data_IF_710222581854
#
_entry.id   IF_710222581854
#
_cell.length_a   1.000
_cell.length_b   1.000
_cell.length_c   1.000
_cell.angle_alpha   90.00
_cell.angle_beta   90.00
_cell.angle_gamma   90.00
#
_symmetry.space_group_name_H-M   'P 1'
#
loop_
_entity.id
_entity.type
_entity.pdbx_description
1 polymer ?
#
# COMPACT_ATOMS: atom_id res chain seq x y z
N UNK A 1 -15.30 0.80 22.12
CA UNK A 1 -16.85 0.71 22.27
C UNK A 1 -17.70 0.74 21.12
N UNK A 2 -17.76 -0.44 20.25
CA UNK A 2 -18.25 -0.88 19.34
C UNK A 2 -19.79 -0.81 19.55
N UNK A 3 -20.83 0.05 18.94
CA UNK A 3 -22.44 -0.56 19.61
C UNK A 3 -22.76 -2.15 19.45
N UNK A 4 -23.52 -2.07 20.52
CA UNK A 4 -23.96 -3.41 20.60
C UNK A 4 -24.38 -4.05 19.23
N UNK A 5 -23.45 -5.25 18.74
CA UNK A 5 -23.42 -6.00 17.69
C UNK A 5 -25.34 -6.94 17.64
N UNK A 6 -26.21 -6.52 17.36
CA UNK A 6 -27.90 -6.60 16.87
C UNK A 6 -27.39 -7.73 15.99
N UNK A 7 -27.35 -8.66 16.16
CA UNK A 7 -27.15 -9.97 15.30
C UNK A 7 -28.87 -10.44 15.00
N UNK A 8 -29.25 -10.13 13.72
CA UNK A 8 -30.80 -10.15 13.49
C UNK A 8 -31.35 -9.11 13.08
N UNK A 9 -30.67 -8.06 11.82
CA UNK A 9 -31.86 -7.57 11.23
C UNK A 9 -31.89 -8.70 10.40
N UNK A 10 -33.53 -9.74 10.98
CA UNK A 10 -34.16 -9.84 9.81
C UNK A 10 -34.40 -8.76 8.73
N UNK A 11 -34.85 -8.87 7.29
CA UNK A 11 -34.44 -8.15 6.13
C UNK A 11 -35.82 -7.29 5.99
N UNK A 12 -36.18 -6.64 7.29
CA UNK A 12 -37.15 -5.77 7.37
C UNK A 12 -36.80 -4.41 7.67
N UNK A 13 -35.84 -3.45 8.29
CA UNK A 13 -35.43 -2.55 8.80
C UNK A 13 -35.10 -1.51 7.13
N UNK A 14 -34.64 -2.56 6.06
CA UNK A 14 -34.42 -1.73 4.43
C UNK A 14 -35.48 -1.40 3.84
N UNK A 15 -36.59 -2.43 4.12
CA UNK A 15 -37.57 -2.02 3.30
C UNK A 15 -38.76 -1.28 4.11
N UNK A 16 -39.34 -0.05 3.90
CA UNK A 16 -40.52 0.14 4.25
C UNK A 16 -41.61 -0.25 3.96
N UNK A 17 -42.22 -1.05 5.21
CA UNK A 17 -43.44 -1.89 4.96
C UNK A 17 -44.87 -1.09 5.07
N UNK A 18 -45.41 0.18 4.35
CA UNK A 18 -46.81 0.53 3.71
C UNK A 18 -47.41 -0.65 4.49
N UNK A 19 -47.97 -0.63 5.85
CA UNK A 19 -49.37 -0.95 6.32
C UNK A 19 -50.13 -0.17 6.03
N UNK A 20 -51.17 -0.13 4.80
CA UNK A 20 -52.23 0.81 4.77
C UNK A 20 -53.51 0.04 5.75
N UNK A 21 -53.12 -0.07 6.90
CA UNK A 21 -53.70 -0.42 8.04
C UNK A 21 -53.63 -0.14 9.51
N UNK A 22 -53.33 0.90 10.13
CA UNK A 22 -53.49 1.00 11.24
C UNK A 22 -52.57 2.50 11.39
N UNK A 23 -53.36 3.32 12.57
CA UNK A 23 -52.81 4.56 12.43
C UNK A 23 -52.12 5.11 14.06
N UNK A 24 -50.97 4.12 13.67
CA UNK A 24 -49.49 3.99 14.02
C UNK A 24 -48.63 5.19 13.13
N UNK A 25 -48.22 6.00 13.08
CA UNK A 25 -47.27 7.12 13.05
C UNK A 25 -45.67 6.26 13.48
N UNK A 26 -45.17 5.42 13.52
CA UNK A 26 -43.99 5.10 13.56
C UNK A 26 -43.31 5.84 12.97
N UNK A 27 -43.04 7.05 13.33
CA UNK A 27 -41.97 7.35 12.83
C UNK A 27 -40.51 7.14 12.97
N UNK A 28 -39.96 6.38 11.32
CA UNK A 28 -38.34 6.30 11.75
C UNK A 28 -37.65 7.45 12.63
N UNK A 29 -37.45 7.33 13.58
CA UNK A 29 -36.32 7.86 14.52
C UNK A 29 -35.18 8.19 13.84
N UNK A 30 -34.61 8.70 12.96
CA UNK A 30 -33.04 8.42 12.47
C UNK A 30 -32.06 8.41 13.86
N UNK A 31 -31.03 7.45 14.26
CA UNK A 31 -30.58 7.77 15.11
C UNK A 31 -29.86 8.48 14.72
N UNK A 32 -29.63 9.58 15.63
CA UNK A 32 -28.65 11.56 15.89
C UNK A 32 -27.31 11.06 14.93
N UNK A 33 -26.84 11.21 13.83
CA UNK A 33 -25.67 10.82 13.23
C UNK A 33 -24.47 11.59 13.50
N UNK A 34 -23.79 10.72 14.61
CA UNK A 34 -22.82 10.57 15.13
C UNK A 34 -21.53 9.95 14.27
N UNK A 35 -22.04 9.63 13.30
CA UNK A 35 -21.05 8.80 11.87
C UNK A 35 -20.27 9.72 11.52
N UNK A 36 -19.59 11.12 11.29
CA UNK A 36 -18.95 11.59 11.22
C UNK A 36 -17.59 11.65 11.53
N UNK A 37 -17.81 11.52 13.40
CA UNK A 37 -16.86 11.52 14.41
C UNK A 37 -16.28 10.25 13.89
N UNK A 38 -16.56 9.17 13.42
CA UNK A 38 -15.54 8.03 13.23
C UNK A 38 -14.98 7.95 11.83
N UNK A 39 -15.51 8.75 10.90
CA UNK A 39 -14.74 9.06 9.59
C UNK A 39 -13.37 9.66 9.89
N UNK A 40 -13.90 11.15 11.20
CA UNK A 40 -12.55 12.23 10.94
C UNK A 40 -11.65 11.24 12.02
N UNK A 41 -12.06 9.87 12.70
CA UNK A 41 -10.87 9.21 13.67
C UNK A 41 -9.83 8.11 12.84
N UNK A 42 -10.76 8.12 11.85
CA UNK A 42 -9.75 7.36 10.74
C UNK A 42 -8.63 7.75 9.81
N UNK A 43 -9.48 9.07 8.59
CA UNK A 43 -8.52 10.38 8.28
C UNK A 43 -7.38 10.60 9.27
N UNK A 44 -7.71 11.02 10.22
CA UNK A 44 -6.23 11.01 11.29
C UNK A 44 -5.45 10.01 10.95
N UNK A 45 -6.02 8.64 11.38
CA UNK A 45 -4.94 7.59 12.04
C UNK A 45 -4.42 7.81 10.10
N UNK A 46 -5.20 7.54 8.72
CA UNK A 46 -4.52 7.08 7.65
C UNK A 46 -3.50 8.74 7.46
N UNK A 47 -3.48 9.65 8.56
CA UNK A 47 -2.94 10.92 7.68
C UNK A 47 -1.47 10.17 8.35
N UNK A 48 -1.62 10.11 9.70
CA UNK A 48 -0.18 9.67 10.87
C UNK A 48 0.37 8.36 10.16
N UNK A 49 0.14 7.37 9.68
CA UNK A 49 0.38 5.90 8.65
C UNK A 49 1.08 6.87 7.74
N UNK A 50 0.86 7.86 6.98
CA UNK A 50 1.15 8.41 6.14
C UNK A 50 2.02 9.04 6.28
N UNK A 51 2.08 10.04 7.67
CA UNK A 51 3.29 10.75 7.87
C UNK A 51 4.94 9.91 8.25
N UNK A 52 4.53 8.62 9.17
CA UNK A 52 4.97 7.55 8.97
C UNK A 52 5.61 6.66 8.03
N UNK A 53 5.54 6.62 7.06
CA UNK A 53 5.82 5.67 5.77
C UNK A 53 6.56 6.25 4.69
N UNK A 54 6.14 7.65 4.59
CA UNK A 54 6.96 9.03 3.79
C UNK A 54 8.41 8.95 3.57
N UNK A 55 8.94 8.68 4.87
CA UNK A 55 10.75 8.75 4.83
C UNK A 55 10.98 7.33 4.76
N UNK A 56 10.08 6.33 4.71
CA UNK A 56 11.07 5.23 4.54
C UNK A 56 11.09 5.26 2.72
N UNK A 57 10.18 5.45 2.24
CA UNK A 57 10.38 5.48 0.67
C UNK A 57 11.31 6.05 -0.08
N UNK A 58 10.75 7.82 0.71
CA UNK A 58 11.79 8.96 0.03
C UNK A 58 12.92 8.55 0.59
N UNK A 59 14.20 8.60 1.98
CA UNK A 59 15.06 8.60 2.56
C UNK A 59 15.46 7.45 2.27
N UNK A 60 14.78 5.99 2.30
CA UNK A 60 15.55 4.96 2.45
C UNK A 60 16.13 4.41 1.10
N UNK A 61 15.15 4.73 0.03
CA UNK A 61 15.66 4.81 -1.73
C UNK A 61 17.36 5.29 -1.45
N UNK A 62 17.00 6.67 -1.56
CA UNK A 62 17.87 7.58 -1.32
C UNK A 62 19.07 7.04 -0.76
N UNK A 63 18.82 6.69 0.38
CA UNK A 63 20.21 6.40 1.47
C UNK A 63 20.62 5.12 0.94
N UNK A 64 20.03 3.74 0.46
CA UNK A 64 20.48 2.79 -0.34
C UNK A 64 21.25 3.19 -1.16
N UNK A 65 20.65 4.19 -1.89
CA UNK A 65 21.55 4.41 -3.32
C UNK A 65 22.86 4.90 -3.22
N UNK A 66 22.78 5.82 -2.01
CA UNK A 66 24.23 6.80 -1.46
C UNK A 66 25.33 5.45 -0.85
N UNK A 67 24.88 4.15 -0.39
CA UNK A 67 25.86 3.56 0.31
C UNK A 67 25.92 2.26 -0.71
N UNK A 68 25.31 2.40 -1.93
CA UNK A 68 25.83 1.25 -2.76
C UNK A 68 26.47 1.82 -3.80
N UNK A 69 27.95 0.92 -4.28
CA UNK A 69 28.63 1.53 -5.38
C UNK A 69 28.02 1.03 -6.73
N UNK A 70 28.51 1.85 -7.74
CA UNK A 70 27.82 1.61 -9.04
C UNK A 70 27.78 0.68 -9.81
N UNK A 71 27.06 0.25 -10.32
CA UNK A 71 26.65 -1.30 -11.22
C UNK A 71 25.98 -2.02 -9.83
N UNK A 72 26.11 -2.03 -8.73
CA UNK A 72 25.42 -2.60 -7.84
C UNK A 72 23.70 -2.34 -7.35
N UNK A 73 23.93 -0.62 -7.38
CA UNK A 73 22.56 -0.07 -7.07
C UNK A 73 21.47 -0.34 -7.22
N UNK A 74 21.49 -0.32 -9.03
CA UNK A 74 20.09 -1.33 -9.34
C UNK A 74 19.33 -2.47 -9.08
N UNK A 75 20.37 -3.66 -8.11
CA UNK A 75 19.79 -4.84 -8.21
C UNK A 75 19.79 -4.40 -6.40
N UNK A 76 20.13 -3.72 -5.47
CA UNK A 76 19.66 -3.41 -3.92
C UNK A 76 18.50 -3.01 -4.12
N UNK A 77 17.99 -1.66 -5.43
CA UNK A 77 16.81 -1.28 -5.23
C UNK A 77 15.67 -2.20 -6.05
N UNK A 78 16.10 -3.10 -7.11
CA UNK A 78 15.16 -4.33 -7.18
C UNK A 78 14.91 -4.89 -5.93
N UNK A 79 15.59 -5.55 -5.47
CA UNK A 79 15.24 -6.07 -3.83
C UNK A 79 14.48 -5.86 -2.99
N UNK A 80 14.55 -4.16 -2.51
CA UNK A 80 13.91 -3.54 -2.01
C UNK A 80 12.26 -3.06 -2.39
N UNK A 81 12.56 -2.97 -3.83
CA UNK A 81 11.15 -2.98 -4.34
C UNK A 81 10.38 -4.56 -4.64
N UNK A 82 10.93 -5.37 -4.56
CA UNK A 82 10.73 -6.23 -4.43
C UNK A 82 9.94 -6.94 -3.09
N UNK A 83 10.66 -6.56 -2.20
CA UNK A 83 10.26 -6.80 -0.71
C UNK A 83 8.98 -5.98 -0.80
N UNK A 84 9.10 -4.76 -0.40
CA UNK A 84 8.01 -3.71 -0.54
C UNK A 84 6.59 -3.93 -1.42
N UNK A 85 6.87 -4.62 -2.42
CA UNK A 85 5.17 -5.67 -3.37
C UNK A 85 4.89 -6.84 -2.53
N UNK A 86 5.91 -7.32 -2.22
CA UNK A 86 5.57 -8.40 -1.01
C UNK A 86 4.35 -8.42 -0.15
N UNK A 87 4.75 -7.33 0.58
CA UNK A 87 4.22 -6.69 1.90
C UNK A 87 2.62 -6.62 1.88
N UNK A 88 1.29 -6.02 0.97
CA UNK A 88 0.70 -6.15 0.36
C UNK A 88 0.00 -7.66 0.41
N UNK A 89 0.49 -8.41 -0.59
CA UNK A 89 0.31 -9.76 -0.58
C UNK A 89 0.20 -10.60 0.75
N UNK A 90 1.81 -10.55 1.46
CA UNK A 90 1.29 -11.07 2.48
C UNK A 90 0.69 -10.78 3.54
N UNK A 91 -0.02 -9.44 3.76
CA UNK A 91 -0.95 -8.71 4.49
C UNK A 91 -1.97 -9.48 4.48
N UNK A 92 -2.85 -9.45 2.94
CA UNK A 92 -3.76 -10.44 2.74
C UNK A 92 -3.85 -12.00 3.03
N UNK A 93 -2.84 -12.69 3.38
CA UNK A 93 -2.46 -13.92 3.65
C UNK A 93 -2.71 -14.26 5.13
N UNK A 94 -2.22 -13.21 5.94
CA UNK A 94 -2.66 -13.06 7.10
C UNK A 94 -3.88 -12.51 7.72
N UNK A 95 -4.15 -11.95 6.95
CA UNK A 95 -5.83 -11.74 6.76
C UNK A 95 -7.04 -12.65 7.23
N UNK A 96 -6.20 -13.64 6.49
CA UNK A 96 -7.35 -14.85 6.51
C UNK A 96 -7.92 -15.20 8.10
N UNK A 97 -6.88 -15.79 8.84
CA UNK A 97 -7.45 -15.90 10.35
C UNK A 97 -7.98 -14.85 10.71
N UNK A 98 -7.42 -13.88 10.75
CA UNK A 98 -7.88 -12.36 11.54
C UNK A 98 -9.50 -12.37 11.48
N UNK A 99 -9.91 -12.48 10.23
CA UNK A 99 -11.08 -12.48 9.24
C UNK A 99 -11.92 -13.18 9.74
N UNK A 100 -11.74 -14.57 10.03
CA UNK A 100 -12.39 -15.76 10.60
C UNK A 100 -12.47 -15.40 11.77
N UNK A 101 -12.37 -14.53 12.93
CA UNK A 101 -12.46 -14.27 14.23
C UNK A 101 -13.69 -13.49 14.63
N UNK A 102 -14.82 -13.59 15.31
CA UNK A 102 -16.09 -12.57 15.17
C UNK A 102 -15.24 -10.70 15.55
N UNK A 103 -15.92 -9.96 15.08
CA UNK A 103 -15.59 -8.75 15.11
C UNK A 103 -15.54 -8.18 16.78
N UNK A 104 -16.38 -8.86 17.31
CA UNK A 104 -16.62 -8.57 19.08
C UNK A 104 -15.77 -9.50 19.56
N UNK A 105 -14.88 -10.63 19.32
CA UNK A 105 -14.43 -11.69 19.36
C UNK A 105 -14.72 -12.70 20.31
N UNK A 106 -16.23 -12.82 20.80
CA UNK A 106 -17.09 -13.51 21.57
C UNK A 106 -18.79 -12.95 20.92
N UNK A 107 -19.57 -14.36 20.32
CA UNK A 107 -20.99 -13.64 19.42
C UNK A 107 -22.14 -13.79 20.82
N UNK A 108 -22.94 -12.63 20.14
CA UNK A 108 -23.93 -12.96 21.27
C UNK A 108 -24.61 -14.15 21.37
N UNK A 109 -25.13 -13.94 22.44
CA UNK A 109 -25.96 -15.66 23.17
C UNK A 109 -27.18 -15.88 22.09
N UNK A 110 -26.78 -16.89 21.38
CA UNK A 110 -28.30 -17.35 20.57
C UNK A 110 -27.73 -16.95 19.01
N UNK A 111 -26.83 -16.18 19.14
CA UNK A 111 -26.34 -16.17 17.37
C UNK A 111 -25.32 -17.24 16.87
N UNK A 112 -25.69 -17.96 16.43
CA UNK A 112 -24.83 -19.66 15.52
C UNK A 112 -24.01 -18.74 14.46
N UNK A 113 -23.08 -17.47 14.17
CA UNK A 113 -22.88 -17.11 13.44
C UNK A 113 -21.24 -17.43 12.76
N UNK A 114 -21.71 -17.80 11.24
CA UNK A 114 -20.49 -18.58 10.68
C UNK A 114 -20.04 -17.57 9.97
N UNK A 115 -18.57 -17.73 9.42
CA UNK A 115 -17.85 -16.58 8.17
C UNK A 115 -18.63 -16.86 7.08
N UNK A 116 -19.50 -17.50 6.65
CA UNK A 116 -19.92 -17.98 5.38
C UNK A 116 -21.55 -17.04 5.22
N UNK A 117 -21.87 -16.55 6.66
CA UNK A 117 -23.15 -15.98 6.80
C UNK A 117 -22.73 -14.01 6.45
N UNK A 118 -23.93 -13.46 5.52
CA UNK A 118 -24.13 -12.36 5.42
C UNK A 118 -23.52 -11.62 6.39
N UNK A 119 -23.81 -11.37 7.39
CA UNK A 119 -23.78 -10.89 8.76
C UNK A 119 -22.39 -10.53 9.41
N UNK A 120 -21.84 -11.74 9.12
CA UNK A 120 -20.10 -12.19 9.59
C UNK A 120 -19.77 -11.44 9.02
N UNK A 121 -18.78 -10.57 10.13
CA UNK A 121 -17.64 -9.47 10.44
C UNK A 121 -16.57 -9.94 11.02
N UNK A 122 -15.60 -10.10 10.31
CA UNK A 122 -14.26 -10.27 11.04
C UNK A 122 -13.51 -9.43 11.57
N UNK A 123 -12.72 -9.70 12.93
CA UNK A 123 -12.10 -8.72 13.44
C UNK A 123 -11.47 -8.14 12.72
N UNK A 124 -11.18 -7.34 11.89
CA UNK A 124 -10.62 -6.48 10.89
C UNK A 124 -9.40 -5.69 11.78
N UNK A 125 -9.73 -4.73 13.01
CA UNK A 125 -9.22 -4.27 13.71
C UNK A 125 -8.06 -5.13 14.27
N UNK A 126 -7.75 -6.04 14.43
CA UNK A 126 -6.67 -6.88 14.83
C UNK A 126 -5.85 -6.88 13.82
N UNK A 127 -5.88 -6.66 12.43
CA UNK A 127 -5.13 -6.22 11.83
C UNK A 127 -4.17 -5.21 11.76
N UNK A 128 -4.67 -3.61 12.14
CA UNK A 128 -3.84 -3.00 12.43
C UNK A 128 -2.72 -3.14 14.03
N UNK A 129 -3.40 -3.87 14.83
CA UNK A 129 -2.50 -4.35 16.25
C UNK A 129 -1.19 -4.98 15.82
N UNK A 130 -1.73 -6.23 14.92
CA UNK A 130 -0.74 -7.39 14.19
C UNK A 130 0.20 -6.21 13.25
N UNK A 131 -0.21 -5.47 12.19
CA UNK A 131 0.66 -4.46 11.63
C UNK A 131 1.22 -3.34 12.78
N UNK A 132 1.25 -2.97 13.28
CA UNK A 132 1.74 -1.90 14.65
C UNK A 132 2.76 -2.64 15.27
N UNK A 133 2.88 -4.33 15.52
CA UNK A 133 3.51 -4.36 16.28
C UNK A 133 4.72 -5.09 15.51
N UNK A 134 4.53 -5.64 14.07
CA UNK A 134 5.39 -5.70 13.18
C UNK A 134 5.96 -4.31 12.87
N UNK A 135 6.04 -3.75 12.53
CA UNK A 135 6.31 -2.08 12.44
C UNK A 135 7.38 -1.84 13.67
N UNK A 136 6.48 -2.43 14.91
CA UNK A 136 7.41 -1.80 16.13
C UNK A 136 8.85 -2.84 16.33
N UNK A 137 8.65 -4.00 15.91
CA UNK A 137 9.57 -5.20 16.29
C UNK A 137 10.78 -5.06 14.65
N UNK A 138 10.28 -3.93 13.84
CA UNK A 138 11.35 -3.81 12.63
C UNK A 138 11.97 -2.48 12.66
N UNK A 139 11.41 -2.31 13.59
CA UNK A 139 11.70 -0.83 14.14
C UNK A 139 12.88 -0.90 15.01
N UNK A 140 13.46 -1.73 15.66
CA UNK A 140 14.17 -2.31 17.12
C UNK A 140 15.86 -2.14 16.44
N UNK A 141 15.45 -3.17 15.42
CA UNK A 141 16.84 -3.09 14.43
C UNK A 141 17.20 -1.80 14.01
N UNK A 142 16.10 -1.54 12.93
CA UNK A 142 16.51 -0.29 12.62
C UNK A 142 17.24 0.82 13.40
N UNK A 143 16.96 0.90 14.81
CA UNK A 143 17.50 1.35 15.97
C UNK A 143 18.94 1.80 16.16
N UNK A 144 19.33 0.58 15.78
CA UNK A 144 20.86 -0.12 15.80
C UNK A 144 21.80 0.32 14.39
N UNK A 145 21.29 1.33 13.68
CA UNK A 145 21.95 0.78 12.44
C UNK A 145 22.98 2.50 12.73
N UNK A 146 23.78 2.04 12.38
CA UNK A 146 24.87 3.28 12.55
C UNK A 146 24.28 4.60 11.41
N UNK A 147 24.38 6.06 11.60
CA UNK A 147 23.98 6.96 11.00
C UNK A 147 24.83 7.15 9.67
N UNK A 148 26.19 6.75 9.70
CA UNK A 148 27.20 6.60 8.55
C UNK A 148 28.35 5.39 8.42
N UNK A 149 28.10 4.71 7.69
CA UNK A 149 28.98 3.45 7.01
C UNK A 149 30.35 4.19 6.91
N UNK A 150 31.78 3.60 7.62
CA UNK A 150 32.86 4.27 6.88
C UNK A 150 33.52 4.27 5.38
N UNK A 151 32.83 3.33 4.75
CA UNK A 151 32.83 3.61 3.38
C UNK A 151 32.18 4.24 2.65
N UNK A 152 31.00 4.95 3.12
CA UNK A 152 30.13 6.13 1.98
C UNK A 152 30.46 7.11 2.01
N UNK A 153 31.45 7.43 2.52
CA UNK A 153 31.94 9.08 1.94
C UNK A 153 33.22 8.52 0.84
N UNK A 154 33.49 7.27 0.60
CA UNK A 154 34.24 6.69 -0.28
C UNK A 154 33.71 7.02 -1.76
N UNK A 155 32.43 6.29 -1.39
CA UNK A 155 31.25 6.23 -2.23
C UNK A 155 31.03 6.92 -2.64
N UNK A 156 30.91 7.45 -2.30
CA UNK A 156 29.84 9.19 -3.02
C UNK A 156 30.69 9.91 -3.56
N UNK A 157 32.33 9.83 -2.84
CA UNK A 157 33.05 10.60 -4.10
C UNK A 157 33.67 10.24 -5.40
N UNK A 158 33.32 9.03 -5.08
CA UNK A 158 33.60 7.70 -6.36
C UNK A 158 32.22 8.35 -7.68
N UNK A 159 31.12 8.38 -6.62
CA UNK A 159 29.97 9.36 -7.40
C UNK A 159 30.21 10.47 -7.71
N UNK A 160 30.32 11.55 -7.41
CA UNK A 160 30.63 12.57 -7.78
C UNK A 160 32.04 12.87 -8.98
N UNK A 161 32.80 11.87 -8.93
CA UNK A 161 34.04 11.93 -9.93
C UNK A 161 33.61 11.78 -11.07
N UNK A 162 32.46 10.84 -11.65
CA UNK A 162 32.24 10.25 -13.05
C UNK A 162 30.18 10.56 -12.52
N UNK A 163 29.82 11.75 -12.07
CA UNK A 163 28.82 12.30 -12.40
C UNK A 163 28.88 13.23 -13.35
N UNK A 164 28.43 13.05 -14.49
CA UNK A 164 28.16 13.83 -15.58
C UNK A 164 27.54 14.84 -15.39
N UNK A 165 28.13 16.00 -14.34
CA UNK A 165 27.35 16.66 -13.46
C UNK A 165 27.74 18.18 -14.61
N UNK A 166 27.05 18.94 -15.37
CA UNK A 166 27.62 20.10 -16.02
C UNK A 166 28.04 20.96 -14.31
N UNK A 167 29.05 21.70 -14.87
CA UNK A 167 30.00 22.63 -14.27
C UNK A 167 28.74 23.58 -13.18
N UNK A 168 27.76 23.81 -13.65
CA UNK A 168 26.68 24.09 -12.68
C UNK A 168 26.71 23.66 -11.61
N UNK A 169 26.55 21.74 -11.23
CA UNK A 169 25.64 21.17 -10.17
C UNK A 169 26.69 21.13 -9.06
N UNK A 170 28.07 21.90 -9.46
CA UNK A 170 28.68 21.84 -8.19
C UNK A 170 28.60 23.28 -7.37
N UNK A 171 28.01 24.24 -7.92
CA UNK A 171 27.51 25.53 -7.39
C UNK A 171 26.26 25.52 -6.94
N UNK A 172 25.85 24.42 -7.01
CA UNK A 172 24.49 24.70 -5.97
C UNK A 172 24.75 24.15 -4.47
N UNK A 173 24.55 25.95 -4.18
CA UNK A 173 24.09 25.90 -2.45
C UNK A 173 23.27 25.27 -2.30
N UNK A 174 23.42 24.46 -0.99
CA UNK A 174 22.68 23.38 -0.33
C UNK A 174 22.01 24.40 0.67
N UNK A 175 20.90 25.59 -0.09
CA UNK A 175 20.21 26.47 0.64
C UNK A 175 18.68 26.00 0.06
N UNK A 176 17.72 25.65 1.17
CA UNK A 176 16.42 25.59 0.59
C UNK A 176 15.73 26.68 -0.35
N UNK A 177 16.42 27.36 -0.93
CA UNK A 177 16.11 28.15 -2.20
C UNK A 177 16.53 28.17 -2.99
N UNK A 178 17.67 27.16 -3.47
CA UNK A 178 18.11 26.73 -4.45
C UNK A 178 17.20 25.51 -5.14
N UNK A 179 16.41 25.05 -4.23
CA UNK A 179 15.34 24.18 -4.60
C UNK A 179 14.21 24.19 -5.69
N UNK A 180 13.74 25.16 -5.46
CA UNK A 180 12.95 25.81 -6.33
C UNK A 180 12.73 25.68 -7.35
N UNK A 181 13.79 26.73 -7.97
CA UNK A 181 14.72 26.26 -9.18
C UNK A 181 14.89 25.08 -9.83
N UNK A 182 15.40 24.28 -9.20
CA UNK A 182 15.80 23.18 -9.43
C UNK A 182 14.76 22.69 -9.75
N UNK A 183 13.70 22.40 -9.08
CA UNK A 183 12.40 21.43 -8.68
C UNK A 183 11.67 22.10 -10.11
N UNK A 184 11.48 23.66 -10.45
CA UNK A 184 10.71 23.63 -11.33
C UNK A 184 11.31 23.62 -12.66
N UNK A 185 13.19 23.49 -13.27
CA UNK A 185 13.40 22.98 -14.09
C UNK A 185 12.81 21.39 -14.35
N UNK A 186 12.88 20.68 -13.39
CA UNK A 186 12.54 19.20 -13.11
C UNK A 186 11.02 19.18 -13.73
N UNK A 187 10.01 20.09 -13.49
CA UNK A 187 8.81 20.29 -14.03
C UNK A 187 8.52 20.59 -15.61
N UNK A 188 9.80 21.33 -16.10
CA UNK A 188 9.64 21.43 -17.00
C UNK A 188 10.30 20.77 -18.35
N UNK A 189 11.07 19.37 -17.88
CA UNK A 189 11.10 18.48 -18.61
C UNK A 189 10.00 17.30 -18.42
N UNK A 190 9.59 17.33 -19.87
CA UNK A 190 8.87 16.72 -20.28
C UNK A 190 8.34 15.18 -20.12
N UNK A 191 9.73 14.67 -20.68
CA UNK A 191 10.10 12.86 -20.49
C UNK A 191 10.09 12.35 -18.51
N UNK A 192 10.43 13.48 -17.90
CA UNK A 192 10.05 13.88 -16.66
C UNK A 192 9.13 13.70 -16.37
N UNK A 193 7.82 14.18 -16.36
CA UNK A 193 6.56 14.47 -16.01
C UNK A 193 5.58 13.03 -16.58
N UNK A 194 6.21 12.97 -18.17
CA UNK A 194 5.19 11.60 -18.36
C UNK A 194 5.55 10.10 -17.61
N UNK A 195 6.84 10.28 -17.40
CA UNK A 195 7.19 8.85 -16.45
C UNK A 195 6.19 9.33 -14.92
N UNK A 196 6.54 10.22 -14.36
CA UNK A 196 6.05 10.30 -13.23
C UNK A 196 4.27 10.07 -13.40
N UNK A 197 3.61 10.71 -14.44
CA UNK A 197 2.24 10.20 -14.69
C UNK A 197 2.28 9.22 -14.47
N UNK A 198 2.65 8.35 -15.69
CA UNK A 198 2.77 6.81 -15.83
C UNK A 198 2.94 6.27 -14.27
N UNK A 199 3.86 6.26 -13.64
CA UNK A 199 4.04 5.71 -12.27
C UNK A 199 3.06 5.93 -11.29
N UNK A 200 2.18 7.83 -10.99
CA UNK A 200 1.40 7.39 -10.70
C UNK A 200 -0.10 6.78 -11.10
N UNK A 201 -0.25 6.75 -12.47
CA UNK A 201 -1.51 5.84 -13.10
C UNK A 201 -0.97 4.50 -12.43
N UNK A 202 -0.26 3.81 -12.50
CA UNK A 202 0.19 2.30 -12.29
C UNK A 202 0.13 2.19 -10.91
N UNK A 203 0.42 3.14 -9.78
CA UNK A 203 0.29 3.27 -8.40
C UNK A 203 -1.34 3.19 -8.37
N UNK A 204 -2.04 4.05 -9.02
CA UNK A 204 -3.71 4.30 -8.41
C UNK A 204 -4.49 2.89 -9.63
N UNK A 205 -3.94 2.09 -10.32
CA UNK A 205 -4.66 0.81 -10.23
C UNK A 205 -3.87 -0.45 -9.78
N UNK A 206 -2.81 -0.21 -9.53
CA UNK A 206 -2.64 -1.31 -8.40
C UNK A 206 -3.20 -1.27 -7.15
N UNK A 207 -3.46 0.13 -6.62
CA UNK A 207 -3.73 0.39 -5.21
C UNK A 207 -5.36 0.28 -5.27
N UNK A 208 -6.18 0.55 -6.20
CA UNK A 208 -7.13 0.47 -6.71
C UNK A 208 -7.48 -1.19 -6.89
N UNK A 209 -6.90 -1.90 -7.67
CA UNK A 209 -7.23 -3.34 -7.56
C UNK A 209 -7.13 -4.37 -6.21
N UNK A 210 -5.92 -3.77 -5.83
CA UNK A 210 -5.23 -4.48 -4.14
C UNK A 210 -6.67 -3.78 -3.25
N UNK A 211 -7.16 -3.21 -3.16
CA UNK A 211 -8.73 -2.86 -2.02
C UNK A 211 -10.10 -3.79 -2.34
N UNK A 212 -9.97 -3.29 -3.68
CA UNK A 212 -11.53 -3.35 -4.30
C UNK A 212 -11.43 -5.01 -4.89
N UNK A 213 -10.65 -6.04 -5.15
CA UNK A 213 -10.49 -7.03 -5.77
C UNK A 213 -10.69 -8.04 -4.59
N UNK A 214 -10.20 -8.36 -3.37
CA UNK A 214 -11.16 -9.11 -2.19
C UNK A 214 -12.52 -9.11 -2.09
N UNK A 215 -13.22 -7.45 -1.87
CA UNK A 215 -14.50 -7.35 -2.25
C UNK A 215 -15.17 -8.00 -3.31
N UNK A 216 -14.49 -7.65 -4.32
CA UNK A 216 -15.14 -8.21 -5.47
C UNK A 216 -14.87 -9.72 -5.86
N UNK A 217 -14.08 -10.82 -5.00
CA UNK A 217 -14.24 -11.88 -5.24
C UNK A 217 -15.43 -12.82 -4.29
N UNK A 218 -15.53 -11.71 -3.22
CA UNK A 218 -16.03 -12.27 -1.61
C UNK A 218 -17.85 -11.82 -2.47
N UNK A 219 -18.14 -10.41 -3.29
CA UNK A 219 -19.97 -10.25 -3.88
C UNK A 219 -20.17 -11.52 -4.99
N UNK A 220 -19.38 -11.39 -5.70
CA UNK A 220 -19.88 -11.83 -7.31
C UNK A 220 -19.40 -13.71 -7.25
N UNK A 221 -18.53 -14.08 -5.93
CA UNK A 221 -18.10 -15.82 -6.00
C UNK A 221 -18.85 -15.97 -4.30
N UNK A 222 -19.85 -15.24 -3.90
CA UNK A 222 -20.47 -15.58 -2.78
C UNK A 222 -19.14 -16.30 -1.66
N UNK A 223 -18.10 -16.05 -1.60
CA UNK A 223 -17.07 -16.75 -0.84
C UNK A 223 -16.63 -15.48 0.64
N UNK A 224 -16.56 -16.16 1.29
CA UNK A 224 -16.33 -15.30 3.16
C UNK A 224 -15.07 -14.67 2.28
N UNK A 225 -15.38 -13.20 3.22
CA UNK A 225 -14.53 -12.42 3.36
C UNK A 225 -12.67 -12.84 3.87
N UNK A 226 -12.76 -13.76 4.46
CA UNK A 226 -11.17 -14.46 4.75
C UNK A 226 -10.31 -15.14 3.88
N UNK A 227 -11.90 -15.83 2.89
CA UNK A 227 -10.92 -17.08 1.73
C UNK A 227 -10.97 -15.66 0.69
N UNK A 228 -11.52 -14.99 0.65
CA UNK A 228 -11.45 -13.86 -0.39
C UNK A 228 -9.80 -12.99 -0.51
N UNK A 229 -9.46 -12.50 0.19
CA UNK A 229 -8.51 -12.09 0.74
C UNK A 229 -7.31 -13.11 0.90
N UNK A 230 -7.49 -14.37 1.30
CA UNK A 230 -6.58 -15.52 0.91
C UNK A 230 -6.12 -15.69 -0.77
N UNK A 231 -7.05 -15.85 -1.30
CA UNK A 231 -7.16 -16.05 -2.73
C UNK A 231 -6.48 -14.82 -3.31
N UNK A 232 -6.81 -13.53 -3.23
CA UNK A 232 -6.19 -12.66 -3.47
C UNK A 232 -4.91 -12.31 -3.09
N UNK A 233 -3.85 -12.85 -1.90
CA UNK A 233 -3.24 -12.86 -1.22
C UNK A 233 -2.06 -14.05 -2.24
N UNK A 234 -2.84 -15.30 -2.32
CA UNK A 234 -1.94 -16.21 -3.15
C UNK A 234 -1.95 -16.11 -4.74
N UNK A 235 -2.69 -15.16 -4.85
CA UNK A 235 -2.78 -14.89 -6.58
C UNK A 235 -1.72 -13.54 -6.77
N UNK A 236 -1.92 -12.34 -5.85
CA UNK A 236 -0.56 -11.67 -6.17
C UNK A 236 0.39 -12.05 -5.96
N UNK A 237 0.91 -12.54 -4.80
CA UNK A 237 2.49 -13.17 -4.26
C UNK A 237 3.21 -13.35 -5.57
N UNK A 238 2.78 -14.91 -6.55
CA UNK A 238 3.32 -15.43 -7.53
C UNK A 238 3.56 -14.41 -8.47
N UNK A 239 2.50 -13.78 -9.03
CA UNK A 239 2.64 -12.89 -10.17
C UNK A 239 2.97 -11.61 -10.15
N UNK A 240 2.92 -11.08 -9.23
CA UNK A 240 4.63 -10.07 -8.70
C UNK A 240 5.95 -10.63 -8.34
N UNK A 241 5.87 -11.83 -7.89
CA UNK A 241 7.37 -11.92 -8.28
C UNK A 241 8.08 -12.78 -9.20
N UNK A 242 7.24 -13.52 -10.49
CA UNK A 242 7.80 -13.59 -11.68
C UNK A 242 7.87 -12.07 -12.67
N UNK A 243 6.83 -11.25 -12.59
CA UNK A 243 6.77 -9.81 -13.25
C UNK A 243 8.35 -9.14 -12.61
N UNK A 244 8.50 -9.28 -11.05
CA UNK A 244 9.39 -8.39 -11.29
C UNK A 244 11.05 -8.85 -11.01
N UNK A 245 11.28 -10.54 -10.86
CA UNK A 245 12.20 -11.61 -11.66
C UNK A 245 12.79 -11.57 -12.97
N UNK A 246 11.45 -11.95 -14.37
CA UNK A 246 11.50 -11.70 -15.18
C UNK A 246 12.09 -10.19 -15.72
N UNK A 247 11.86 -9.71 -15.56
CA UNK A 247 11.62 -7.89 -15.42
C UNK A 247 13.33 -7.79 -15.37
N UNK A 248 14.09 -8.29 -14.11
CA UNK A 248 15.15 -7.63 -13.49
C UNK A 248 16.22 -8.71 -14.55
N UNK A 249 15.96 -10.34 -14.87
CA UNK A 249 16.32 -11.24 -15.35
C UNK A 249 16.71 -10.37 -16.76
N UNK A 250 15.69 -10.01 -17.77
CA UNK A 250 16.12 -9.40 -18.93
C UNK A 250 17.26 -8.09 -18.86
N UNK A 251 16.55 -7.22 -18.11
CA UNK A 251 17.80 -6.07 -17.72
C UNK A 251 19.18 -6.53 -17.92
N UNK A 252 19.18 -7.64 -16.70
CA UNK A 252 20.86 -8.09 -16.35
C UNK A 252 20.96 -9.22 -17.80
N UNK A 253 20.61 -9.86 -18.20
CA UNK A 253 20.84 -10.74 -19.25
C UNK A 253 21.21 -10.46 -21.01
N UNK A 254 20.74 -9.08 -20.59
CA UNK A 254 20.95 -8.93 -22.28
C UNK A 254 21.26 -7.04 -22.22
N UNK A 255 21.96 -6.48 -20.70
CA UNK A 255 22.61 -5.45 -20.43
C UNK A 255 21.94 -4.52 -21.56
N UNK A 256 20.62 -3.92 -21.38
CA UNK A 256 20.33 -3.14 -21.72
C UNK A 256 20.55 -1.66 -21.34
N UNK A 257 20.83 -0.84 -22.53
CA UNK A 257 21.31 0.46 -22.41
C UNK A 257 19.81 1.21 -22.14
N UNK A 258 19.91 2.59 -21.14
CA UNK A 258 18.55 2.92 -20.88
C UNK A 258 17.59 3.21 -21.98
N UNK A 259 17.65 3.55 -23.28
CA UNK A 259 16.52 3.49 -24.23
C UNK A 259 15.87 2.29 -24.81
N UNK A 260 17.25 1.24 -24.41
CA UNK A 260 16.30 -0.24 -24.85
C UNK A 260 15.15 -0.36 -24.00
N UNK A 261 15.97 -0.12 -22.58
CA UNK A 261 14.95 -0.49 -21.19
C UNK A 261 13.53 0.30 -21.39
N UNK A 262 13.35 1.52 -21.76
CA UNK A 262 12.49 2.43 -21.70
C UNK A 262 11.10 1.63 -22.78
N UNK A 263 12.34 1.58 -23.93
CA UNK A 263 10.93 1.26 -25.29
C UNK A 263 10.48 -0.46 -24.95
N UNK A 264 11.45 -1.32 -24.32
CA UNK A 264 10.52 -2.46 -23.89
C UNK A 264 9.65 -2.45 -22.80
N UNK A 265 10.11 -1.76 -22.34
CA UNK A 265 8.91 -1.34 -21.09
C UNK A 265 7.92 -0.75 -21.37
N UNK A 266 8.02 -0.10 -22.66
CA UNK A 266 6.80 0.20 -23.39
C UNK A 266 5.88 -0.42 -24.03
N UNK A 267 6.81 -1.42 -24.79
CA UNK A 267 6.10 -2.91 -25.36
C UNK A 267 5.73 -3.61 -24.15
N UNK A 268 5.81 -3.92 -23.26
CA UNK A 268 5.51 -4.57 -22.32
C UNK A 268 3.89 -4.38 -21.64
N UNK A 269 4.35 -2.93 -21.23
CA UNK A 269 3.18 -2.13 -20.92
C UNK A 269 1.86 -2.02 -21.99
N UNK A 270 2.00 -2.22 -23.20
CA UNK A 270 0.84 -2.51 -24.44
C UNK A 270 0.39 -3.44 -24.41
N UNK A 271 1.16 -4.76 -24.14
CA UNK A 271 0.73 -5.97 -23.97
C UNK A 271 -0.59 -6.40 -23.05
N UNK A 272 -0.19 -6.11 -21.44
CA UNK A 272 -0.23 -5.77 -20.34
C UNK A 272 -1.79 -5.22 -20.10
#
# INVERSE_FOLDING_TARGET
MVSKYQAGITLLSDTCRLNMSSTSIDTCEEPSENGNQYFGIFAIGYICMGLGVTPLYSLGYAHCEDIVGRGKSSLYLSIMSAIAAFGPAAGFTIANPILNVFVDLKQPENSHLTPENRNWVGAWWLGYLVGAGIVILASIPMLGFPSLFDDTERVRKEKNKFADTNKEDHDLNHDLKSLWPSTKSLFKNVPFILICLGNAMESFLIGGFAIFLPKFIETQFHQTAAKSALLTGVVIIPGAAVGMFTGAFFVKKYKWDCKRIIRNAFIVSLLS
#
